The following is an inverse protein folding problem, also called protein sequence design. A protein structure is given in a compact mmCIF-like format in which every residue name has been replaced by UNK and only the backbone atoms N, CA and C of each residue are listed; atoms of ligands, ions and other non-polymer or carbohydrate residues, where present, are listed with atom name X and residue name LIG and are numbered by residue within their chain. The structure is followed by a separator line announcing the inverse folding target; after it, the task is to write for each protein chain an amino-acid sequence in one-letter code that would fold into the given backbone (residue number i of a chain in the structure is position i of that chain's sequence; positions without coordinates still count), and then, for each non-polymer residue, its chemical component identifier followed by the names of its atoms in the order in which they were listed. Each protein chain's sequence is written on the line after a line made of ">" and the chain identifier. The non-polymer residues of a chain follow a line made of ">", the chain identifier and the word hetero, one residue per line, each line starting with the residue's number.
data_IF_218650819529
#
_entry.id   IF_218650819529
#
_cell.length_a   1.000
_cell.length_b   1.000
_cell.length_c   1.000
_cell.angle_alpha   90.00
_cell.angle_beta   90.00
_cell.angle_gamma   90.00
#
_symmetry.space_group_name_H-M   'P 1'
#
loop_
_entity.id
_entity.type
_entity.pdbx_description
1 polymer ?
#
# COMPACT_ATOMS: atom_id res chain seq x y z
N UNK A 1 -0.79 4.09 -19.70
CA UNK A 1 -2.04 3.34 -19.42
C UNK A 1 -1.64 4.15 -17.56
N UNK A 2 -2.59 4.40 -16.85
CA UNK A 2 -1.90 4.88 -15.43
C UNK A 2 -2.12 3.49 -14.59
N UNK A 3 -0.84 3.03 -14.47
CA UNK A 3 -1.28 1.91 -12.94
C UNK A 3 -1.96 1.94 -12.08
N UNK A 4 -1.62 3.17 -11.00
CA UNK A 4 -2.53 4.03 -10.47
C UNK A 4 -4.22 3.20 -10.14
N UNK A 5 -4.42 3.74 -11.60
CA UNK A 5 -6.16 3.43 -11.65
C UNK A 5 -6.37 2.22 -11.79
N UNK A 6 -5.25 1.31 -12.19
CA UNK A 6 -5.69 -0.06 -12.30
C UNK A 6 -5.38 -0.65 -11.35
N UNK A 7 -4.88 -0.61 -10.45
CA UNK A 7 -4.53 -0.59 -8.83
C UNK A 7 -5.76 -0.46 -7.53
N UNK A 8 -6.28 0.85 -8.19
CA UNK A 8 -7.32 1.48 -7.57
C UNK A 8 -8.51 0.39 -7.98
N UNK A 9 -8.69 0.24 -9.37
CA UNK A 9 -9.93 -0.68 -9.90
C UNK A 9 -9.61 -2.06 -9.56
N UNK A 10 -8.71 -2.56 -9.22
CA UNK A 10 -8.80 -3.98 -8.38
C UNK A 10 -9.28 -3.95 -6.88
N UNK A 11 -9.03 -2.69 -6.08
CA UNK A 11 -9.94 -2.75 -5.11
C UNK A 11 -11.27 -2.68 -4.90
N UNK A 12 -11.91 -2.58 -6.18
CA UNK A 12 -13.22 -2.23 -5.91
C UNK A 12 -14.29 -3.30 -5.62
N UNK A 13 -13.70 -4.63 -5.66
CA UNK A 13 -14.36 -5.69 -5.15
C UNK A 13 -14.19 -5.75 -3.19
N UNK A 14 -15.48 -6.08 -3.02
CA UNK A 14 -15.92 -6.12 -1.77
C UNK A 14 -14.92 -6.74 -0.38
N UNK A 15 -14.05 -8.02 -0.99
CA UNK A 15 -13.64 -8.53 -0.12
C UNK A 15 -12.81 -9.69 -1.48
N UNK A 16 -11.29 -8.43 -2.07
CA UNK A 16 -10.64 -9.05 -3.00
C UNK A 16 -9.61 -10.03 -2.21
N UNK A 17 -9.24 -10.93 -3.08
CA UNK A 17 -8.17 -12.19 -2.55
C UNK A 17 -6.58 -11.05 -1.68
N UNK A 18 -6.81 -11.95 -0.32
CA UNK A 18 -5.01 -11.66 0.44
C UNK A 18 -4.12 -11.06 -0.47
N UNK A 19 -3.88 -12.06 -1.54
CA UNK A 19 -2.33 -11.81 -1.93
C UNK A 19 -2.52 -10.36 -3.02
N UNK A 20 -3.84 -10.16 -3.37
CA UNK A 20 -4.27 -9.40 -4.35
C UNK A 20 -3.90 -7.45 -3.05
N UNK A 21 -4.44 -7.40 -2.10
CA UNK A 21 -4.08 -6.47 -1.23
C UNK A 21 -1.87 -6.62 -1.08
N UNK A 22 -2.14 -7.54 -0.67
CA UNK A 22 -0.42 -7.63 -0.65
C UNK A 22 0.51 -7.27 -1.95
N UNK A 23 0.16 -7.74 -2.74
CA UNK A 23 0.69 -7.27 -4.37
C UNK A 23 0.79 -5.81 -4.01
N UNK A 24 -0.61 -5.16 -4.32
CA UNK A 24 -0.34 -3.84 -4.47
C UNK A 24 0.20 -3.26 -3.22
N UNK A 25 0.31 -3.40 -2.23
CA UNK A 25 1.06 -2.59 -1.14
C UNK A 25 2.37 -2.60 -1.25
N UNK A 26 2.78 -3.76 -1.81
CA UNK A 26 4.27 -4.12 -1.93
C UNK A 26 4.79 -3.56 -2.88
N UNK A 27 3.75 -3.17 -4.19
CA UNK A 27 4.21 -2.69 -5.28
C UNK A 27 4.54 -1.30 -5.35
N UNK A 28 3.72 -0.60 -4.05
CA UNK A 28 3.31 0.57 -3.15
C UNK A 28 4.95 0.97 -2.66
N UNK A 29 5.19 0.42 -1.83
CA UNK A 29 6.14 0.41 -0.64
C UNK A 29 7.46 0.38 -1.41
N UNK A 30 7.50 -0.83 -2.76
CA UNK A 30 9.48 -0.54 -3.78
C UNK A 30 9.47 0.70 -4.55
N UNK A 31 7.94 1.41 -4.57
CA UNK A 31 8.18 2.23 -5.37
C UNK A 31 8.71 3.49 -5.02
N UNK A 32 10.01 4.25 -5.94
CA UNK A 32 10.45 5.03 -5.26
C UNK A 32 9.95 6.86 -5.58
N UNK A 33 9.27 6.59 -7.21
CA UNK A 33 8.25 7.43 -7.36
C UNK A 33 7.22 8.18 -6.22
N UNK A 34 6.75 6.97 -5.18
CA UNK A 34 5.68 6.75 -4.76
C UNK A 34 6.15 7.43 -2.92
N UNK A 35 7.27 7.00 -2.89
CA UNK A 35 8.22 6.75 -1.57
C UNK A 35 9.22 7.16 -1.74
N UNK A 36 9.75 8.64 -2.10
CA UNK A 36 11.39 8.92 -2.04
C UNK A 36 11.99 8.43 -1.69
N UNK A 37 11.85 8.18 0.12
CA UNK A 37 13.08 8.21 0.92
C UNK A 37 12.02 6.99 2.10
N UNK A 38 12.34 6.06 3.07
CA UNK A 38 11.89 5.29 3.44
C UNK A 38 11.16 6.04 4.82
N UNK A 39 11.95 6.84 5.06
CA UNK A 39 10.60 7.64 5.91
C UNK A 39 9.39 8.13 5.47
N UNK A 40 9.12 8.34 4.41
CA UNK A 40 8.49 8.98 3.70
C UNK A 40 6.74 7.53 3.90
N UNK A 41 7.51 6.39 3.58
CA UNK A 41 6.34 5.06 4.02
C UNK A 41 5.75 5.04 5.55
N UNK A 42 6.54 5.71 6.19
CA UNK A 42 6.07 5.92 7.96
C UNK A 42 4.05 6.16 7.66
N UNK A 43 4.35 7.37 7.50
CA UNK A 43 2.53 8.05 7.50
C UNK A 43 1.32 7.08 6.53
N UNK A 44 2.02 6.54 5.70
CA UNK A 44 1.24 5.40 4.66
C UNK A 44 0.80 4.02 5.56
N UNK A 45 1.64 3.34 6.61
CA UNK A 45 1.62 2.53 7.02
C UNK A 45 0.81 3.18 8.52
N UNK A 46 0.55 3.99 8.83
CA UNK A 46 0.14 4.38 10.19
C UNK A 46 -1.21 4.38 9.47
N UNK A 47 -1.60 4.76 8.33
CA UNK A 47 -2.96 5.46 7.87
C UNK A 47 -3.24 4.18 7.28
N UNK A 48 -3.00 3.63 6.80
CA UNK A 48 -3.34 2.70 6.00
C UNK A 48 -3.52 1.30 7.10
N UNK A 49 -2.84 0.52 7.80
CA UNK A 49 -2.88 -0.12 8.82
C UNK A 49 -2.44 -0.27 10.11
N UNK A 50 -2.67 0.93 10.22
CA UNK A 50 -2.63 1.32 11.87
C UNK A 50 -1.38 0.83 12.65
N UNK A 51 0.08 0.86 11.64
CA UNK A 51 1.15 -0.08 12.15
C UNK A 51 2.14 0.76 12.35
N UNK A 52 3.20 0.88 13.39
CA UNK A 52 4.13 1.73 13.53
C UNK A 52 4.89 1.01 13.86
N UNK A 53 6.58 0.65 12.94
CA UNK A 53 7.61 0.04 12.89
C UNK A 53 8.78 0.67 13.73
N UNK A 54 9.68 -0.64 14.72
CA UNK A 54 10.51 0.05 14.95
C UNK A 54 11.67 0.69 13.60
N UNK A 55 12.40 1.80 14.47
CA UNK A 55 13.94 2.00 13.23
C UNK A 55 14.67 0.68 12.35
N UNK A 56 14.75 0.20 13.16
CA UNK A 56 15.71 -0.99 12.30
C UNK A 56 14.64 -1.62 10.95
N UNK A 57 13.60 -2.03 10.82
CA UNK A 57 12.31 -2.02 10.25
C UNK A 57 12.46 -0.94 8.98
N UNK A 58 12.25 0.16 9.61
CA UNK A 58 11.99 1.15 8.58
C UNK A 58 13.16 1.21 7.47
N UNK A 59 14.51 1.04 8.15
CA UNK A 59 15.50 1.34 7.33
C UNK A 59 15.51 0.22 5.99
N UNK A 60 14.81 -0.79 6.04
CA UNK A 60 14.67 -1.39 4.84
C UNK A 60 13.54 -1.71 4.27
N UNK A 61 13.43 -1.09 3.02
CA UNK A 61 11.79 -1.07 2.40
C UNK A 61 11.96 -3.12 1.97
N UNK A 62 12.73 -3.96 2.01
CA UNK A 62 11.89 -5.35 1.70
C UNK A 62 11.56 -5.58 2.56
N UNK A 63 12.15 -5.37 4.19
CA UNK A 63 11.50 -5.71 5.12
C UNK A 63 10.35 -5.37 5.92
N UNK A 64 10.27 -4.06 5.61
CA UNK A 64 8.80 -2.89 5.51
C UNK A 64 7.94 -4.21 4.59
N UNK A 65 7.95 -4.45 3.25
CA UNK A 65 7.40 -5.29 2.52
C UNK A 65 6.78 -6.58 3.21
N UNK A 66 8.14 -7.63 3.66
CA UNK A 66 7.99 -8.93 4.21
C UNK A 66 6.60 -8.73 5.70
N UNK A 67 7.10 -7.36 6.29
CA UNK A 67 6.13 -7.46 7.54
C UNK A 67 4.96 -7.11 7.11
N UNK A 68 4.54 -6.06 6.56
CA UNK A 68 3.45 -5.74 6.29
C UNK A 68 2.58 -6.38 5.33
N UNK A 69 3.20 -7.94 4.19
CA UNK A 69 2.50 -8.82 3.76
C UNK A 69 1.96 -10.03 4.54
N UNK A 70 2.74 -10.17 6.13
CA UNK A 70 2.16 -10.85 7.06
C UNK A 70 1.43 -10.46 7.68
N UNK A 71 0.87 -9.13 8.40
CA UNK A 71 0.17 -8.66 8.87
C UNK A 71 -1.54 -8.35 8.27
N UNK A 72 -1.36 -8.67 6.33
CA UNK A 72 -2.36 -8.66 5.97
C UNK A 72 -2.78 -9.82 5.79
N UNK A 73 -1.74 -10.65 5.37
CA UNK A 73 -2.38 -12.42 5.41
C UNK A 73 -2.68 -13.01 6.35
N UNK A 74 -1.94 -12.33 8.05
CA UNK A 74 -2.59 -12.98 9.10
C UNK A 74 -4.12 -11.90 9.88
N UNK A 75 -4.42 -11.20 8.94
CA UNK A 75 -5.48 -10.15 9.76
C UNK A 75 -6.78 -10.80 10.07
N UNK A 76 -7.18 -10.79 10.47
CA UNK A 76 -8.89 -11.11 11.06
C UNK A 76 -9.62 -10.21 9.67
N UNK A 77 -10.91 -10.75 9.42
CA UNK A 77 -11.35 -10.72 7.87
C UNK A 77 -11.82 -8.94 8.19
N UNK A 78 -12.44 -8.38 9.67
CA UNK A 78 -12.85 -6.97 10.05
C UNK A 78 -11.33 -6.57 9.54
N UNK A 79 -10.77 -6.68 9.81
CA UNK A 79 -9.79 -5.58 9.87
C UNK A 79 -8.54 -5.86 7.91
N UNK A 80 -9.05 -7.28 7.71
CA UNK A 80 -8.86 -6.53 5.86
C UNK A 80 -9.28 -5.95 5.17
N UNK A 81 -10.94 -5.86 5.93
CA UNK A 81 -11.73 -4.91 4.96
C UNK A 81 -11.38 -3.65 5.09
N UNK A 82 -10.91 -3.32 6.70
CA UNK A 82 -10.36 -1.67 6.72
C UNK A 82 -9.20 -1.43 5.81
N UNK A 83 -8.23 -2.19 5.86
CA UNK A 83 -6.79 -2.30 5.49
C UNK A 83 -7.08 -2.02 3.62
N UNK A 84 -7.99 -3.04 3.12
CA UNK A 84 -8.29 -2.19 1.65
C UNK A 84 -9.00 -1.31 1.28
N UNK A 85 -9.93 -0.97 2.13
CA UNK A 85 -10.43 0.67 1.72
C UNK A 85 -9.75 1.50 2.32
N UNK A 86 -8.86 1.80 3.44
CA UNK A 86 -7.79 2.44 3.82
C UNK A 86 -7.14 2.37 2.77
N UNK A 87 -6.42 1.70 1.95
CA UNK A 87 -5.65 1.06 0.89
C UNK A 87 -6.02 2.20 -0.71
N UNK A 88 -7.55 1.42 -0.77
CA UNK A 88 -8.10 2.74 -1.89
C UNK A 88 -8.54 3.68 -1.46
N UNK A 89 -8.31 4.35 -0.32
CA UNK A 89 -8.72 5.41 -0.35
C UNK A 89 -7.31 6.55 -0.40
N UNK A 90 -6.42 5.62 0.10
CA UNK A 90 -4.80 6.34 -0.18
C UNK A 90 -4.41 6.32 -1.54
N UNK A 91 -4.71 5.13 -2.32
CA UNK A 91 -4.66 5.42 -4.32
C UNK A 91 -5.56 6.69 -4.64
N UNK A 92 -6.79 6.62 -4.21
CA UNK A 92 -7.61 7.70 -4.83
C UNK A 92 -6.92 9.22 -4.92
N UNK A 93 -6.34 9.24 -3.54
CA UNK A 93 -5.72 10.79 -3.10
C UNK A 93 -4.45 10.60 -3.63
N UNK A 94 -3.67 10.15 -4.57
CA UNK A 94 -2.10 10.05 -4.87
C UNK A 94 -3.16 9.62 -6.59
N UNK A 95 -3.86 9.38 -6.59
CA UNK A 95 -4.11 9.51 -8.01
C UNK A 95 -4.40 11.27 -8.11
N UNK A 96 -5.64 12.10 -7.37
CA UNK A 96 -5.79 12.99 -7.41
C UNK A 96 -4.92 14.29 -7.57
N UNK A 97 -3.57 14.08 -6.52
CA UNK A 97 -2.34 14.39 -6.13
C UNK A 97 -1.62 14.52 -7.51
N UNK A 98 -1.39 13.68 -8.21
CA UNK A 98 -0.31 13.43 -9.35
C UNK A 98 -0.88 13.56 -10.60
N UNK A 99 -2.04 13.49 -10.73
CA UNK A 99 -3.39 13.14 -11.93
C UNK A 99 -3.06 11.27 -12.32
N UNK A 100 -3.54 11.29 -13.60
CA UNK A 100 -4.06 9.72 -13.63
C UNK A 100 -2.98 9.15 -14.34
N UNK A 101 -2.06 10.16 -15.05
CA UNK A 101 -0.78 9.75 -15.93
C UNK A 101 0.34 9.40 -15.93
N UNK A 102 0.29 9.75 -13.85
CA UNK A 102 1.32 8.81 -13.47
C UNK A 102 1.74 7.50 -13.63
N UNK A 103 2.63 7.10 -13.91
CA UNK A 103 3.52 5.81 -13.77
C UNK A 103 3.80 5.34 -12.56
N UNK A 104 3.62 4.42 -11.73
CA UNK A 104 5.02 4.47 -10.60
C UNK A 104 5.97 3.54 -10.65
N UNK A 105 5.98 2.45 -11.73
CA UNK A 105 6.79 1.59 -12.10
C UNK A 105 7.78 1.42 -12.92
N UNK A 106 8.03 2.90 -13.62
CA UNK A 106 9.23 3.27 -14.13
C UNK A 106 10.26 3.84 -13.46
#
# INVERSE_FOLDING_TARGET
>A
MNNLVILRNDLKNKKPPRYKVIGITSELILSKKVFENNRNIIPFLDKVFDIEFREYVISSRTNIVARTSRIIYQSEDIDYIKYKNNLYDFIDKLIDANGDTKNIFD
#
